data_IF_857440061055
#
_entry.id   IF_857440061055
#
_cell.length_a   1.000
_cell.length_b   1.000
_cell.length_c   1.000
_cell.angle_alpha   90.00
_cell.angle_beta   90.00
_cell.angle_gamma   90.00
#
_symmetry.space_group_name_H-M   'P 1'
#
loop_
_entity.id
_entity.type
_entity.pdbx_description
1 polymer ?
#
# COMPACT_ATOMS: atom_id res chain seq x y z
N UNK A 1 -11.49 4.60 36.51
CA UNK A 1 -12.22 3.82 36.40
C UNK A 1 -12.72 4.13 34.77
N UNK A 2 -12.46 3.21 34.05
CA UNK A 2 -13.17 2.85 32.17
C UNK A 2 -14.48 2.38 32.71
N UNK A 3 -15.18 3.16 32.00
CA UNK A 3 -17.04 3.18 31.64
C UNK A 3 -16.50 2.58 30.34
N UNK A 4 -16.89 1.09 30.99
CA UNK A 4 -17.30 0.32 29.59
C UNK A 4 -18.77 0.60 29.42
N UNK A 5 -18.71 1.65 27.84
CA UNK A 5 -19.90 1.60 27.35
C UNK A 5 -20.23 0.59 27.48
N UNK A 6 -21.61 -0.30 27.54
CA UNK A 6 -22.35 -0.82 27.31
C UNK A 6 -22.81 -0.97 26.26
N UNK A 7 -22.49 -0.84 25.08
CA UNK A 7 -23.51 -1.27 24.11
C UNK A 7 -24.42 -2.47 23.83
N UNK A 8 -25.57 -1.98 23.56
CA UNK A 8 -26.73 -2.84 23.84
C UNK A 8 -26.62 -3.64 22.26
N UNK A 9 -26.01 -4.50 22.01
CA UNK A 9 -25.83 -5.56 20.83
C UNK A 9 -27.09 -5.70 20.46
N UNK A 10 -28.03 -5.59 20.95
CA UNK A 10 -29.38 -6.38 20.27
C UNK A 10 -30.27 -5.02 19.73
N UNK A 11 -29.96 -3.81 19.38
CA UNK A 11 -30.35 -2.92 19.04
C UNK A 11 -29.96 -1.70 17.92
N UNK A 12 -28.92 -1.82 17.78
CA UNK A 12 -28.08 -0.81 16.84
C UNK A 12 -27.69 -1.41 15.60
N UNK A 13 -26.91 -2.78 15.83
CA UNK A 13 -26.23 -3.60 14.65
C UNK A 13 -27.43 -4.04 13.48
N UNK A 14 -29.15 -4.47 14.25
CA UNK A 14 -29.87 -4.71 13.42
C UNK A 14 -31.10 -3.57 12.82
N UNK A 15 -30.97 -2.65 13.09
CA UNK A 15 -31.64 -1.71 12.80
C UNK A 15 -31.88 -0.89 11.31
N UNK A 16 -30.49 -0.92 10.69
CA UNK A 16 -30.45 -0.05 9.62
C UNK A 16 -30.59 -1.16 8.58
N UNK A 17 -31.85 -1.01 7.87
CA UNK A 17 -32.53 -1.79 6.76
C UNK A 17 -31.30 -1.35 5.03
N UNK A 18 -30.24 -0.34 5.74
CA UNK A 18 -29.25 0.09 5.10
C UNK A 18 -28.19 -1.22 5.12
N UNK A 19 -27.68 -1.27 3.79
CA UNK A 19 -25.94 -2.18 4.12
C UNK A 19 -24.86 -0.67 4.26
N UNK A 20 -24.48 -0.64 5.95
CA UNK A 20 -23.26 -0.03 5.83
C UNK A 20 -21.94 -1.04 5.53
N UNK A 21 -20.78 -0.41 4.49
CA UNK A 21 -19.86 -0.49 3.58
C UNK A 21 -18.20 0.21 4.80
N UNK A 22 -18.54 0.45 5.89
CA UNK A 22 -17.66 1.59 6.27
C UNK A 22 -16.50 0.43 7.02
N UNK A 23 -15.21 1.34 7.73
CA UNK A 23 -14.66 0.88 8.26
C UNK A 23 -14.79 -0.55 9.45
N UNK A 24 -15.87 -0.68 9.79
CA UNK A 24 -16.07 -1.39 11.05
C UNK A 24 -16.21 -2.83 10.27
N UNK A 25 -17.14 -2.92 9.14
CA UNK A 25 -17.13 -3.23 8.22
C UNK A 25 -16.10 -4.59 7.72
N UNK A 26 -15.28 -3.68 7.07
CA UNK A 26 -13.99 -3.91 6.56
C UNK A 26 -12.81 -4.90 7.72
N UNK A 27 -13.29 -4.04 8.97
CA UNK A 27 -12.28 -4.60 10.49
C UNK A 27 -12.76 -5.91 10.66
N UNK A 28 -14.04 -6.34 10.36
CA UNK A 28 -15.22 -7.43 11.03
C UNK A 28 -14.34 -8.63 9.99
N UNK A 29 -14.80 -8.60 8.51
CA UNK A 29 -14.02 -9.47 7.57
C UNK A 29 -12.27 -9.46 7.82
N UNK A 30 -11.79 -8.46 8.40
CA UNK A 30 -10.43 -9.03 8.23
C UNK A 30 -9.50 -9.53 9.60
N UNK A 31 -10.68 -9.00 10.32
CA UNK A 31 -10.39 -10.17 11.92
C UNK A 31 -10.79 -11.78 11.31
N UNK A 32 -11.91 -12.07 11.17
CA UNK A 32 -12.40 -13.37 10.72
C UNK A 32 -11.21 -13.62 9.67
N UNK A 33 -10.78 -13.08 9.01
CA UNK A 33 -9.95 -14.16 7.96
C UNK A 33 -8.18 -14.06 8.85
N UNK A 34 -8.37 -13.50 9.78
CA UNK A 34 -7.17 -13.34 10.41
C UNK A 34 -7.30 -14.41 11.84
N UNK A 35 -8.08 -14.33 12.44
CA UNK A 35 -8.53 -15.75 13.66
C UNK A 35 -8.52 -16.38 12.65
N UNK A 36 -9.24 -17.20 11.52
CA UNK A 36 -9.40 -18.48 11.14
C UNK A 36 -7.84 -18.91 10.84
N UNK A 37 -7.27 -17.66 10.05
CA UNK A 37 -5.25 -18.42 9.44
C UNK A 37 -4.84 -18.82 10.45
N UNK A 38 -4.80 -18.09 11.58
CA UNK A 38 -3.89 -18.27 12.99
C UNK A 38 -4.42 -19.74 13.36
N UNK A 39 -5.20 -20.10 13.68
CA UNK A 39 -6.13 -20.79 14.00
C UNK A 39 -5.35 -22.57 13.10
N UNK A 40 -5.80 -22.25 11.32
CA UNK A 40 -5.37 -23.09 10.86
C UNK A 40 -3.75 -23.51 11.03
N UNK A 41 -3.31 -22.50 11.04
CA UNK A 41 -1.78 -22.55 11.26
C UNK A 41 -1.58 -23.39 12.16
N UNK A 42 -1.74 -23.10 13.28
CA UNK A 42 -1.89 -23.72 14.69
C UNK A 42 -2.10 -25.46 14.67
N UNK A 43 -3.37 -25.28 13.89
CA UNK A 43 -4.12 -26.99 13.37
C UNK A 43 -2.86 -27.82 12.65
N UNK A 44 -2.41 -27.05 11.71
CA UNK A 44 -1.37 -27.50 11.06
C UNK A 44 0.01 -28.08 11.00
N UNK A 45 0.45 -27.01 12.20
CA UNK A 45 1.64 -27.13 12.35
C UNK A 45 2.68 -26.12 11.54
N UNK A 46 1.92 -25.07 10.79
CA UNK A 46 2.55 -24.30 10.11
C UNK A 46 2.36 -22.71 10.42
N UNK A 47 2.50 -21.80 9.37
CA UNK A 47 2.80 -20.26 10.08
C UNK A 47 1.89 -19.82 8.34
N UNK A 48 1.17 -18.43 9.11
CA UNK A 48 0.67 -17.55 7.94
C UNK A 48 1.89 -16.49 7.45
N UNK A 49 1.83 -16.94 6.14
CA UNK A 49 2.18 -16.09 5.22
C UNK A 49 1.83 -15.25 5.22
N UNK A 50 2.59 -13.60 5.26
CA UNK A 50 1.84 -12.11 4.97
C UNK A 50 2.07 -12.05 3.53
N UNK A 51 1.11 -11.30 3.53
CA UNK A 51 0.42 -10.83 1.58
C UNK A 51 0.67 -9.30 1.51
N UNK A 52 0.79 -8.32 2.56
CA UNK A 52 1.20 -6.90 2.33
C UNK A 52 2.56 -6.73 1.58
N UNK A 53 2.96 -5.31 1.43
CA UNK A 53 4.04 -5.17 0.55
C UNK A 53 4.47 -3.85 1.20
N UNK A 54 5.55 -3.30 0.57
CA UNK A 54 6.16 -1.97 1.28
C UNK A 54 4.96 -0.78 0.86
N UNK A 55 4.54 -0.76 -0.54
CA UNK A 55 3.64 0.18 -0.73
C UNK A 55 2.63 0.49 0.04
N UNK A 56 2.17 -0.31 0.41
CA UNK A 56 0.91 -0.57 1.45
C UNK A 56 1.59 -0.08 2.88
N UNK A 57 2.53 -0.75 3.19
CA UNK A 57 2.90 -0.16 4.46
C UNK A 57 3.33 1.16 4.78
N UNK A 58 3.81 1.76 3.29
CA UNK A 58 4.29 2.94 3.82
C UNK A 58 2.80 3.91 3.80
N UNK A 59 2.13 3.53 2.87
CA UNK A 59 0.95 4.58 2.64
C UNK A 59 -0.39 4.14 4.21
N UNK A 60 -0.25 3.31 4.94
CA UNK A 60 -0.86 2.64 5.95
C UNK A 60 -1.98 2.34 5.29
N UNK A 61 -1.88 1.96 3.45
CA UNK A 61 -3.08 1.12 2.89
C UNK A 61 -3.65 -0.63 3.76
N UNK A 62 -3.55 -0.80 4.93
CA UNK A 62 -3.76 -1.51 5.39
C UNK A 62 -4.81 -1.78 6.84
N UNK A 63 -5.29 -2.85 7.33
CA UNK A 63 -6.18 -2.65 8.34
C UNK A 63 -4.98 -2.31 9.72
N UNK A 64 -5.17 -2.50 10.67
CA UNK A 64 -4.57 -2.44 11.90
C UNK A 64 -5.08 -3.14 13.28
N UNK A 65 -4.24 -3.90 13.92
CA UNK A 65 -4.44 -4.98 14.60
C UNK A 65 -5.36 -5.73 14.90
N UNK A 66 -6.21 -5.96 13.25
CA UNK A 66 -7.21 -7.32 13.39
C UNK A 66 -7.24 -7.86 12.28
N UNK A 67 -6.10 -7.51 11.12
CA UNK A 67 -6.82 -8.35 9.75
C UNK A 67 -5.14 -8.42 8.92
N UNK A 68 -5.11 -7.65 7.75
CA UNK A 68 -4.41 -8.26 6.40
C UNK A 68 -2.97 -7.82 6.92
N UNK A 69 -2.48 -6.82 7.79
CA UNK A 69 -1.01 -6.74 8.28
C UNK A 69 -0.31 -7.76 9.34
N UNK A 70 -1.38 -8.78 9.81
CA UNK A 70 -0.99 -9.62 10.41
C UNK A 70 -0.85 -10.65 10.23
N UNK A 71 0.73 -11.89 10.41
CA UNK A 71 1.23 -12.68 9.87
C UNK A 71 2.44 -12.94 10.76
N UNK A 72 2.70 -13.95 10.62
CA UNK A 72 4.22 -14.49 11.31
C UNK A 72 4.92 -14.30 10.26
N UNK A 73 4.93 -13.96 9.08
CA UNK A 73 6.04 -13.59 8.64
C UNK A 73 5.92 -12.87 7.16
N UNK A 74 5.93 -11.88 6.92
CA UNK A 74 5.84 -11.27 5.55
C UNK A 74 6.52 -10.48 4.50
N UNK A 75 6.63 -11.72 3.25
CA UNK A 75 7.78 -12.20 2.49
C UNK A 75 7.51 -10.45 1.39
N UNK A 76 6.89 -10.22 1.25
CA UNK A 76 6.61 -8.32 0.55
C UNK A 76 6.48 -7.44 1.43
N UNK A 77 6.90 -7.73 2.48
CA UNK A 77 6.94 -6.20 3.32
C UNK A 77 8.06 -5.10 2.82
N UNK A 78 9.08 -5.39 2.41
CA UNK A 78 10.50 -4.75 1.62
C UNK A 78 10.10 -4.85 0.29
N UNK A 79 9.14 -5.09 -0.13
CA UNK A 79 9.14 -5.17 -2.12
C UNK A 79 8.34 -4.09 -2.48
N UNK A 80 8.43 -2.85 -2.91
CA UNK A 80 7.45 -2.05 -3.47
C UNK A 80 6.59 -2.78 -4.28
N UNK A 81 5.31 -2.21 -4.77
CA UNK A 81 4.35 -2.87 -5.52
C UNK A 81 4.45 -2.70 -6.66
N UNK A 82 4.88 -1.60 -7.27
CA UNK A 82 5.77 -1.69 -8.35
C UNK A 82 6.60 -2.48 -9.18
N UNK A 83 7.82 -3.07 -8.48
CA UNK A 83 8.55 -4.07 -8.21
C UNK A 83 7.93 -5.34 -8.32
N UNK A 84 6.97 -5.51 -7.19
CA UNK A 84 6.23 -6.52 -7.52
C UNK A 84 5.43 -7.51 -8.92
N UNK A 85 5.00 -6.12 -9.58
CA UNK A 85 4.47 -6.28 -10.52
C UNK A 85 5.35 -6.33 -12.01
N UNK A 86 6.25 -5.72 -12.02
CA UNK A 86 7.76 -5.76 -12.89
C UNK A 86 8.36 -7.77 -12.41
N UNK A 87 7.98 -7.87 -11.28
CA UNK A 87 8.46 -8.86 -11.07
C UNK A 87 7.29 -10.38 -11.73
N UNK A 88 6.32 -10.27 -11.19
CA UNK A 88 5.10 -11.61 -12.12
C UNK A 88 5.46 -11.25 -13.52
N UNK A 89 5.67 -9.69 -14.32
CA UNK A 89 5.48 -9.72 -15.54
C UNK A 89 6.73 -10.45 -16.37
N UNK A 90 8.05 -10.31 -15.54
CA UNK A 90 9.32 -11.14 -15.63
C UNK A 90 9.09 -12.59 -15.74
N UNK A 91 8.76 -13.00 -14.56
CA UNK A 91 8.36 -14.43 -14.56
C UNK A 91 7.40 -15.08 -15.87
N UNK A 92 6.39 -14.50 -15.62
CA UNK A 92 4.96 -14.47 -16.98
C UNK A 92 6.16 -14.96 -18.26
N UNK A 93 6.55 -13.85 -18.58
CA UNK A 93 7.59 -13.84 -19.85
C UNK A 93 8.29 -14.59 -19.80
N UNK A 94 9.03 -15.00 -18.71
CA UNK A 94 10.08 -16.01 -18.93
C UNK A 94 9.55 -17.33 -18.95
N UNK A 95 8.75 -17.24 -18.88
CA UNK A 95 7.70 -18.66 -18.64
C UNK A 95 8.31 -19.87 -17.47
N UNK A 96 8.72 -19.31 -16.55
CA UNK A 96 9.32 -19.72 -15.29
C UNK A 96 8.27 -20.76 -14.83
N UNK A 97 7.55 -20.82 -14.43
CA UNK A 97 6.27 -21.31 -13.61
C UNK A 97 5.45 -22.17 -14.79
N UNK A 98 5.44 -22.37 -15.68
CA UNK A 98 4.90 -22.94 -16.94
C UNK A 98 3.68 -22.07 -17.94
N UNK A 99 3.31 -22.80 -18.30
CA UNK A 99 2.56 -22.02 -19.87
C UNK A 99 0.93 -21.79 -19.19
N UNK A 100 0.35 -22.12 -18.30
CA UNK A 100 -0.74 -22.30 -17.90
C UNK A 100 -1.12 -21.17 -16.31
N UNK A 101 0.63 -21.27 -15.70
CA UNK A 101 0.37 -20.42 -14.18
C UNK A 101 0.61 -18.69 -15.38
N UNK A 102 1.57 -18.70 -16.26
CA UNK A 102 1.89 -17.71 -16.77
C UNK A 102 0.75 -16.72 -17.28
N UNK A 103 -0.23 -17.56 -18.14
CA UNK A 103 -1.09 -17.29 -18.57
C UNK A 103 -1.95 -16.53 -17.19
N UNK A 104 -2.07 -17.45 -16.13
CA UNK A 104 -2.33 -17.00 -14.86
C UNK A 104 -2.15 -15.35 -13.99
N UNK A 105 -0.45 -15.62 -14.38
CA UNK A 105 -0.17 -14.27 -13.82
C UNK A 105 -0.36 -12.64 -14.87
N UNK A 106 -0.45 -13.39 -15.92
CA UNK A 106 -1.01 -12.28 -17.10
C UNK A 106 -2.18 -11.37 -16.12
N UNK A 107 -2.88 -12.22 -16.12
CA UNK A 107 -4.49 -12.03 -15.71
C UNK A 107 -4.48 -11.26 -14.98
N UNK A 108 -4.09 -11.73 -13.25
CA UNK A 108 -3.27 -10.83 -12.19
C UNK A 108 -2.78 -9.64 -12.43
N UNK A 109 -2.60 -9.28 -13.49
CA UNK A 109 -1.61 -7.93 -13.85
C UNK A 109 -2.46 -6.67 -14.39
N UNK A 110 -3.64 -7.75 -15.18
CA UNK A 110 -4.41 -7.13 -15.92
C UNK A 110 -5.85 -6.69 -15.03
N UNK A 111 -5.95 -7.04 -13.85
CA UNK A 111 -6.66 -6.86 -12.94
C UNK A 111 -6.65 -5.66 -11.99
N UNK A 112 -7.59 -4.19 -12.25
CA UNK A 112 -6.83 -3.71 -11.09
C UNK A 112 -7.35 -3.57 -9.81
N UNK A 113 -5.98 -2.72 -9.12
CA UNK A 113 -5.98 -2.78 -7.59
C UNK A 113 -7.47 -1.93 -7.28
N UNK A 114 -7.87 -2.87 -6.27
CA UNK A 114 -9.19 -2.57 -5.45
C UNK A 114 -9.23 -2.87 -4.08
N UNK A 115 -10.15 -2.11 -3.23
CA UNK A 115 -10.36 -2.74 -2.02
C UNK A 115 -11.23 -4.44 -1.98
N UNK A 116 -10.45 -5.07 -1.53
CA UNK A 116 -11.00 -6.42 -1.54
C UNK A 116 -12.43 -6.40 -0.47
N UNK A 117 -12.29 -6.16 0.21
CA UNK A 117 -13.44 -5.96 1.72
C UNK A 117 -14.93 -4.83 1.42
N UNK A 118 -14.66 -4.32 0.31
CA UNK A 118 -15.71 -3.18 -0.20
C UNK A 118 -16.04 -3.93 -1.32
N UNK A 119 -17.72 -4.43 -0.88
CA UNK A 119 -18.83 -4.78 -2.17
C UNK A 119 -18.11 -3.86 -3.73
N UNK A 120 -18.22 -3.96 -4.60
CA UNK A 120 -18.68 -3.11 -5.52
C UNK A 120 -20.32 -2.28 -5.76
N UNK A 121 -20.10 -0.89 -5.72
CA UNK A 121 -21.49 -0.19 -5.81
C UNK A 121 -22.75 -0.71 -6.69
N UNK A 122 -23.93 -0.11 -6.40
CA UNK A 122 -25.33 -0.46 -7.53
C UNK A 122 -24.72 -0.72 -8.28
N UNK A 123 -23.96 0.05 -9.06
CA UNK A 123 -23.82 -0.01 -10.90
C UNK A 123 -22.50 -1.24 -10.97
N UNK A 124 -21.75 -1.63 -10.30
CA UNK A 124 -21.13 -2.93 -10.18
C UNK A 124 -19.31 -2.49 -10.63
N UNK A 125 -19.71 -1.22 -10.40
CA UNK A 125 -18.27 -0.14 -10.19
C UNK A 125 -17.26 -0.62 -8.96
N UNK A 126 -15.87 -0.85 -9.29
CA UNK A 126 -15.21 -1.79 -8.41
C UNK A 126 -14.64 0.09 -8.27
N UNK A 127 -13.94 0.00 -6.81
CA UNK A 127 -13.72 0.90 -6.42
C UNK A 127 -11.90 1.19 -6.50
N UNK A 128 -11.31 2.00 -7.32
CA UNK A 128 -9.43 1.71 -7.53
C UNK A 128 -9.08 2.74 -6.17
N UNK A 129 -8.40 1.85 -5.92
CA UNK A 129 -7.29 2.01 -5.24
C UNK A 129 -6.52 3.70 -4.98
N UNK A 130 -6.14 3.49 -6.82
CA UNK A 130 -5.07 4.58 -7.03
C UNK A 130 -5.96 5.25 -7.17
N UNK A 131 -7.30 5.20 -6.83
CA UNK A 131 -8.00 7.09 -7.32
C UNK A 131 -8.02 7.31 -5.45
N UNK A 132 -7.22 6.75 -4.42
CA UNK A 132 -7.86 7.46 -3.46
C UNK A 132 -6.13 7.51 -2.69
N UNK A 133 -5.27 6.47 -2.96
CA UNK A 133 -3.86 6.59 -2.73
C UNK A 133 -2.79 7.31 -3.59
N UNK A 134 -3.60 7.45 -4.92
CA UNK A 134 -2.34 7.74 -6.30
C UNK A 134 -1.91 6.75 -6.80
N UNK A 135 -1.63 6.63 -7.68
CA UNK A 135 -0.23 6.16 -8.59
C UNK A 135 0.51 5.39 -7.83
N UNK A 136 0.63 4.43 -7.89
CA UNK A 136 1.78 3.36 -7.32
C UNK A 136 3.14 3.71 -7.95
N UNK A 137 3.16 4.03 -8.87
CA UNK A 137 4.53 4.12 -9.85
C UNK A 137 4.85 5.94 -9.31
N UNK A 138 4.40 6.82 -8.84
CA UNK A 138 4.43 7.83 -7.98
C UNK A 138 4.40 7.32 -6.61
N UNK A 139 3.62 7.08 -5.81
CA UNK A 139 4.29 6.53 -4.26
C UNK A 139 5.61 5.90 -4.38
N UNK A 140 5.66 4.74 -4.94
CA UNK A 140 6.97 4.12 -4.89
C UNK A 140 8.27 5.01 -5.08
N UNK A 141 7.99 6.03 -6.10
CA UNK A 141 9.16 6.89 -6.14
C UNK A 141 9.50 7.72 -5.29
N UNK A 142 8.47 8.39 -4.64
CA UNK A 142 8.02 9.77 -3.72
C UNK A 142 9.05 8.52 -1.98
N UNK A 143 8.66 7.44 -2.22
CA UNK A 143 8.85 6.26 -0.51
C UNK A 143 10.22 6.27 -1.16
N UNK A 144 10.51 5.86 -2.21
CA UNK A 144 12.06 5.76 -2.52
C UNK A 144 13.26 6.24 -2.17
N UNK A 145 12.93 7.77 -2.67
CA UNK A 145 13.81 8.58 -2.77
C UNK A 145 14.08 9.45 -1.17
N UNK A 146 12.51 9.47 -0.53
CA UNK A 146 12.30 9.48 1.28
C UNK A 146 13.15 8.53 1.76
N UNK A 147 12.76 7.18 1.62
CA UNK A 147 13.63 6.27 2.78
C UNK A 147 14.92 6.26 2.30
N UNK A 148 15.57 6.24 1.28
CA UNK A 148 16.13 5.44 0.82
C UNK A 148 17.68 6.53 0.85
N UNK A 149 17.41 7.81 0.69
CA UNK A 149 18.19 8.99 0.34
C UNK A 149 18.11 10.26 1.57
N UNK A 150 16.83 9.88 2.32
CA UNK A 150 16.07 11.32 3.14
C UNK A 150 15.94 12.41 2.33
N UNK A 151 15.51 12.68 1.25
CA UNK A 151 15.56 13.69 0.28
C UNK A 151 14.65 14.57 0.86
N UNK A 152 14.56 15.80 0.82
CA UNK A 152 13.40 17.06 1.07
C UNK A 152 12.50 16.69 -0.33
N UNK A 153 11.06 17.11 0.09
CA UNK A 153 9.92 17.15 -0.16
C UNK A 153 10.30 18.22 -1.94
N UNK A 154 10.55 19.08 -1.64
CA UNK A 154 10.74 19.62 -3.19
C UNK A 154 12.16 19.48 -3.97
N UNK A 155 12.81 18.51 -3.66
CA UNK A 155 14.14 17.71 -4.31
C UNK A 155 13.40 16.42 -4.34
N UNK A 156 12.49 15.59 -3.88
CA UNK A 156 12.22 14.90 -4.24
C UNK A 156 11.05 15.02 -6.01
N UNK A 157 10.17 16.56 -5.49
CA UNK A 157 9.31 16.46 -6.75
C UNK A 157 9.93 16.92 -8.06
N UNK A 158 11.09 17.62 -7.60
CA UNK A 158 12.20 18.28 -8.65
C UNK A 158 12.56 16.79 -9.31
N UNK A 159 12.77 15.68 -9.07
CA UNK A 159 13.28 14.78 -9.55
C UNK A 159 12.17 13.75 -10.24
N UNK A 160 10.74 13.79 -9.45
CA UNK A 160 9.77 12.98 -10.25
C UNK A 160 9.31 14.19 -11.45
N UNK A 161 9.55 15.35 -11.56
CA UNK A 161 9.46 16.12 -12.84
C UNK A 161 9.79 16.20 -14.18
N UNK A 162 11.12 15.82 -13.64
CA UNK A 162 12.21 15.65 -14.40
C UNK A 162 11.85 13.85 -15.43
N UNK A 163 11.51 13.06 -14.47
CA UNK A 163 11.17 11.58 -14.61
C UNK A 163 9.92 11.20 -15.32
N UNK A 164 8.93 12.68 -15.13
CA UNK A 164 7.35 11.97 -15.37
C UNK A 164 6.82 12.88 -16.41
N UNK A 165 7.28 14.15 -16.59
CA UNK A 165 7.09 15.04 -17.42
C UNK A 165 6.86 14.51 -18.90
N UNK A 166 7.52 13.40 -19.22
CA UNK A 166 7.43 13.25 -20.83
C UNK A 166 7.63 11.65 -20.25
N UNK A 167 6.43 11.03 -20.94
CA UNK A 167 6.65 9.56 -21.25
C UNK A 167 7.08 8.80 -22.15
N UNK A 168 8.19 9.68 -23.09
CA UNK A 168 8.36 9.15 -24.33
C UNK A 168 10.23 9.04 -23.90
N UNK A 169 10.45 10.06 -23.09
CA UNK A 169 11.71 10.45 -22.95
C UNK A 169 12.30 9.93 -21.22
N UNK A 170 11.15 8.99 -20.75
CA UNK A 170 11.51 8.13 -19.80
C UNK A 170 12.61 6.63 -19.58
N UNK A 171 13.17 6.57 -18.95
CA UNK A 171 13.98 5.24 -18.61
C UNK A 171 12.84 4.09 -17.89
N UNK A 172 12.28 3.53 -18.82
CA UNK A 172 10.97 2.55 -18.31
C UNK A 172 11.65 0.88 -17.83
N UNK A 173 11.55 0.66 -17.21
CA UNK A 173 11.70 -1.12 -17.17
C UNK A 173 11.37 -2.17 -18.33
N UNK A 174 12.49 -2.81 -18.75
CA UNK A 174 12.56 -3.59 -19.60
C UNK A 174 10.85 -4.78 -19.86
N UNK A 175 10.69 -4.60 -21.47
CA UNK A 175 9.49 -4.96 -20.98
C UNK A 175 8.18 -4.61 -20.62
N UNK A 176 8.06 -3.00 -20.29
CA UNK A 176 7.27 -2.32 -19.73
C UNK A 176 6.29 -2.28 -21.05
N UNK A 177 5.05 -2.03 -20.74
CA UNK A 177 4.01 -1.78 -22.27
C UNK A 177 3.88 -0.33 -22.38
N UNK A 178 3.95 0.02 -23.60
CA UNK A 178 4.25 1.11 -23.88
C UNK A 178 2.76 2.07 -23.52
N UNK A 179 2.19 1.19 -23.51
CA UNK A 179 0.46 2.09 -23.43
C UNK A 179 0.15 2.06 -21.87
N UNK A 180 1.25 1.72 -20.81
CA UNK A 180 0.75 1.81 -19.82
C UNK A 180 2.02 2.80 -18.93
N UNK A 181 2.67 3.50 -19.79
CA UNK A 181 3.52 4.75 -20.16
C UNK A 181 2.93 5.96 -19.57
N UNK A 182 3.15 6.75 -18.54
CA UNK A 182 2.67 8.15 -18.53
C UNK A 182 3.20 9.10 -17.91
N UNK A 183 2.66 10.07 -18.68
CA UNK A 183 3.33 11.53 -17.86
C UNK A 183 2.50 12.32 -17.05
N UNK A 184 3.02 12.79 -16.08
CA UNK A 184 2.40 13.70 -14.90
C UNK A 184 2.92 15.24 -14.85
N UNK A 185 2.17 15.97 -14.82
CA UNK A 185 2.23 17.38 -15.21
C UNK A 185 2.53 17.96 -13.39
N UNK A 186 3.60 19.00 -12.98
CA UNK A 186 3.89 19.13 -11.87
C UNK A 186 3.23 19.34 -11.10
N UNK A 187 1.90 19.92 -10.97
CA UNK A 187 0.67 19.92 -10.21
C UNK A 187 0.24 18.81 -9.49
N UNK A 188 -0.04 17.67 -10.56
CA UNK A 188 0.02 16.66 -10.21
C UNK A 188 0.97 15.51 -9.21
N UNK A 189 2.04 15.63 -9.67
CA UNK A 189 3.51 15.27 -8.88
C UNK A 189 3.09 15.78 -7.59
N UNK A 190 2.96 17.13 -7.38
CA UNK A 190 3.07 17.63 -6.04
C UNK A 190 1.83 17.49 -5.35
N UNK A 191 0.66 17.22 -5.89
CA UNK A 191 -0.66 16.54 -5.02
C UNK A 191 -0.33 15.46 -4.40
N UNK A 192 0.34 14.17 -5.20
CA UNK A 192 0.40 13.33 -5.24
C UNK A 192 1.60 13.26 -4.02
N UNK A 193 2.67 13.84 -3.95
CA UNK A 193 3.87 13.10 -3.11
C UNK A 193 3.19 14.14 -0.84
N UNK A 194 2.10 15.28 -1.68
CA UNK A 194 1.86 15.83 -0.23
C UNK A 194 0.63 14.83 0.14
N UNK A 195 -0.20 14.57 -0.55
CA UNK A 195 -1.25 13.08 -0.15
C UNK A 195 -0.09 11.95 0.45
N UNK A 196 1.03 11.61 -0.17
CA UNK A 196 1.90 10.70 0.29
C UNK A 196 2.94 10.79 1.82
N UNK A 197 3.15 12.17 1.73
CA UNK A 197 3.92 12.55 3.39
C UNK A 197 2.65 12.80 4.16
N UNK A 198 1.72 12.90 3.57
CA UNK A 198 0.46 13.06 5.06
C UNK A 198 -0.08 11.49 5.64
N UNK A 199 -0.28 10.86 4.35
CA UNK A 199 -0.24 9.62 4.91
C UNK A 199 0.88 8.49 5.55
N UNK A 200 2.03 8.78 5.01
CA UNK A 200 3.00 7.97 5.57
C UNK A 200 3.63 8.36 6.86
N UNK A 201 3.73 9.92 7.48
CA UNK A 201 3.51 10.27 8.61
C UNK A 201 2.24 9.87 9.89
N UNK A 202 1.00 10.31 9.20
CA UNK A 202 0.19 9.90 9.92
C UNK A 202 -0.41 8.16 9.90
N UNK A 203 0.59 7.61 9.20
CA UNK A 203 -0.20 6.13 9.75
C UNK A 203 1.14 5.28 10.30
N UNK A 204 2.14 6.23 10.33
CA UNK A 204 3.18 5.51 11.39
C UNK A 204 2.98 4.59 12.38
N UNK A 205 1.99 5.16 13.15
CA UNK A 205 1.31 3.78 14.46
C UNK A 205 1.18 2.22 13.74
N UNK A 206 0.83 2.19 12.63
CA UNK A 206 0.61 0.73 11.61
C UNK A 206 1.49 0.39 11.82
N UNK A 207 2.98 1.03 11.62
CA UNK A 207 4.24 0.00 11.52
C UNK A 207 4.43 0.03 12.37
N UNK A 208 4.30 0.10 13.40
CA UNK A 208 5.03 -0.60 15.08
C UNK A 208 5.11 -1.77 14.80
N UNK A 209 3.89 -2.42 14.75
CA UNK A 209 3.30 -3.57 14.23
C UNK A 209 3.87 -4.62 13.74
N UNK A 210 4.76 -4.22 12.76
CA UNK A 210 4.90 -4.98 11.18
C UNK A 210 5.43 -6.34 12.05
N UNK A 211 4.88 -7.63 11.15
CA UNK A 211 5.30 -9.07 11.69
C UNK A 211 6.89 -8.77 10.72
N UNK A 212 8.17 -10.05 10.95
CA UNK A 212 9.61 -10.29 10.68
C UNK A 212 9.03 -10.75 8.75
N UNK A 213 10.23 -10.16 8.22
CA UNK A 213 9.81 -10.28 6.77
C UNK A 213 11.46 -10.06 6.19
N UNK A 214 12.26 -10.34 5.16
CA UNK A 214 12.86 -10.21 4.92
C UNK A 214 13.42 -8.71 4.28
N UNK A 215 14.26 -8.48 3.73
CA UNK A 215 14.89 -6.56 3.56
C UNK A 215 15.72 -6.83 2.20
N UNK A 216 14.71 -6.51 1.27
CA UNK A 216 15.18 -7.30 0.01
C UNK A 216 16.25 -6.17 -0.49
N UNK A 217 15.87 -4.75 -0.50
CA UNK A 217 16.61 -3.77 -0.95
C UNK A 217 16.85 -2.71 0.35
N UNK A 218 18.00 -2.03 0.10
CA UNK A 218 18.75 -1.27 1.07
C UNK A 218 17.67 0.61 0.80
N UNK A 219 17.35 0.65 2.05
CA UNK A 219 16.00 1.67 1.59
C UNK A 219 14.45 1.01 1.53
N UNK A 220 14.74 -0.27 1.32
CA UNK A 220 13.19 -0.58 1.22
C UNK A 220 12.89 -1.86 2.48
N UNK A 221 13.23 -1.06 3.58
CA UNK A 221 12.16 -1.97 4.55
C UNK A 221 11.90 -0.87 5.60
N UNK A 222 10.61 -0.01 6.16
CA UNK A 222 9.91 0.29 7.29
C UNK A 222 9.87 -0.57 8.68
N UNK A 223 10.68 -1.47 8.39
CA UNK A 223 10.50 -2.62 9.69
C UNK A 223 11.01 -1.37 11.18
N UNK A 224 10.20 -1.79 12.09
CA UNK A 224 10.48 -0.54 13.49
C UNK A 224 11.38 -1.45 14.63
N UNK A 225 12.20 -2.54 13.82
CA UNK A 225 13.37 -3.55 14.47
C UNK A 225 14.75 -2.92 14.15
N UNK A 226 14.88 -1.99 13.14
CA UNK A 226 16.06 -1.56 13.12
C UNK A 226 16.15 -0.66 11.80
N UNK A 227 15.23 -0.71 10.63
CA UNK A 227 15.37 0.51 8.94
C UNK A 227 14.60 1.35 9.44
N UNK A 228 13.75 1.59 9.72
CA UNK A 228 12.55 2.88 10.35
C UNK A 228 12.18 2.99 11.62
N UNK A 229 12.41 3.83 12.75
CA UNK A 229 12.19 4.10 13.29
C UNK A 229 11.34 5.42 13.27
N UNK A 230 10.04 6.14 14.26
CA UNK A 230 9.61 7.23 14.33
C UNK A 230 8.21 6.79 15.41
N UNK A 231 8.25 7.91 15.90
CA UNK A 231 6.93 7.71 17.42
C UNK A 231 5.92 7.78 16.46
N UNK A 232 4.80 7.01 17.25
CA UNK A 232 3.92 6.48 16.84
C UNK A 232 3.32 7.68 16.20
N UNK A 233 2.96 8.86 16.73
CA UNK A 233 2.57 10.28 16.92
C UNK A 233 3.13 11.43 15.64
N UNK A 234 4.11 11.13 15.00
CA UNK A 234 4.98 11.44 13.59
C UNK A 234 3.94 12.38 13.19
N UNK A 235 4.25 13.48 12.93
CA UNK A 235 3.25 13.96 11.59
C UNK A 235 4.10 14.75 10.78
N UNK A 236 3.78 14.72 9.31
CA UNK A 236 4.53 15.37 8.41
C UNK A 236 4.44 17.46 8.11
N UNK A 237 4.34 17.74 9.17
CA UNK A 237 3.52 18.85 9.03
C UNK A 237 4.89 19.85 8.47
N UNK A 238 6.58 19.76 8.86
CA UNK A 238 7.59 20.08 8.25
C UNK A 238 7.66 20.23 7.03
N UNK A 239 7.79 18.82 6.22
CA UNK A 239 7.79 18.38 4.92
C UNK A 239 6.65 18.78 4.21
N UNK A 240 5.55 18.62 4.60
CA UNK A 240 4.29 19.55 3.96
C UNK A 240 4.67 21.22 3.65
N UNK A 241 5.19 21.77 4.36
CA UNK A 241 5.88 23.00 4.47
C UNK A 241 6.42 23.78 3.39
N UNK A 242 7.49 22.55 3.89
CA UNK A 242 8.54 22.65 2.67
C UNK A 242 8.11 22.50 1.35
N UNK A 243 7.63 21.48 1.04
CA UNK A 243 7.20 20.85 -0.01
C UNK A 243 6.18 22.86 -0.73
N UNK A 244 5.23 23.39 0.23
CA UNK A 244 4.37 23.93 -0.23
C UNK A 244 5.10 25.15 -0.57
N UNK A 245 6.21 25.81 0.22
CA UNK A 245 7.13 26.90 0.14
C UNK A 245 7.93 26.59 -0.96
N UNK A 246 8.28 25.52 -1.75
CA UNK A 246 9.31 25.54 -2.53
C UNK A 246 9.13 24.60 -3.63
N UNK A 247 7.43 24.22 -4.37
CA UNK A 247 7.37 24.03 -5.45
C UNK A 247 5.94 24.94 -6.02
N UNK A 248 5.88 25.28 -7.46
CA UNK A 248 5.20 25.93 -7.43
C UNK A 248 3.70 25.18 -7.90
N UNK A 249 2.33 26.17 -7.83
CA UNK A 249 1.20 25.08 -8.26
C UNK A 249 0.76 24.45 -9.43
#
# INVERSE_FOLDING_TARGET
AYEIYQCDWSSDVCSSDLPVYDVTFENVQAGLRTDYLFRLANQRRAFVLGTGDLSELALGWCTYGVGDHMSHYNVNGSVAKTLIQHLIRWVADKNLVGAAASEVLRKVLATEISPELVPADAGGAIQSTQAKVGPYELQDFNLFYLSRYGFRPSKIAFLAWHAWRDAEAGDWPPNFPAEARHAYDLPTLKRWLELFLTRFFANQYKRSALPNGPKVVTGGSLSPRGDWRAPSDANGRVWLEELRANVPD
#
